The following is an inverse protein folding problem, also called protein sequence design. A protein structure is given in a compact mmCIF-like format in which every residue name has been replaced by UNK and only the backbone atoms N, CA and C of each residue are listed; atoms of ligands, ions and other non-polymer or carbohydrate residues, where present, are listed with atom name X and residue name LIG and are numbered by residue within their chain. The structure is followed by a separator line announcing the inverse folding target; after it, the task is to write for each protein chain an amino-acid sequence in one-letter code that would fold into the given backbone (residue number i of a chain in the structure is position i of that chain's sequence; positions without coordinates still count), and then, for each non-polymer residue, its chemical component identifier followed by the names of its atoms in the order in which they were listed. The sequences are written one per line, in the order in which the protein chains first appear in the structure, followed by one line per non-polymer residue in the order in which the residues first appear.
data_IF_917772768025
#
_entry.id   IF_917772768025
#
_cell.length_a   1.000
_cell.length_b   1.000
_cell.length_c   1.000
_cell.angle_alpha   90.00
_cell.angle_beta   90.00
_cell.angle_gamma   90.00
#
_symmetry.space_group_name_H-M   'P 1'
#
loop_
_entity.id
_entity.type
_entity.pdbx_description
1 polymer ?
#
# COMPACT_ATOMS: atom_id res chain seq x y z
N UNK A 1 -39.06 29.18 -10.27
CA UNK A 1 -38.11 29.34 -9.44
C UNK A 1 -37.71 28.26 -8.74
N UNK A 2 -38.90 27.80 -8.04
CA UNK A 2 -38.61 26.22 -7.12
C UNK A 2 -37.42 25.14 -7.89
N UNK A 3 -37.97 25.19 -9.14
CA UNK A 3 -36.91 23.93 -9.90
C UNK A 3 -35.46 24.46 -9.94
N UNK A 4 -34.99 26.10 -9.87
CA UNK A 4 -33.82 26.15 -10.19
C UNK A 4 -33.39 26.38 -9.03
N UNK A 5 -33.80 26.52 -7.65
CA UNK A 5 -33.50 26.16 -6.07
C UNK A 5 -32.82 24.77 -6.15
N UNK A 6 -33.44 24.04 -6.66
CA UNK A 6 -33.34 22.88 -6.58
C UNK A 6 -31.56 21.98 -7.20
N UNK A 7 -31.70 22.63 -8.40
CA UNK A 7 -30.59 22.73 -9.39
C UNK A 7 -29.72 23.07 -8.45
N UNK A 8 -29.53 24.44 -8.21
CA UNK A 8 -28.52 24.91 -7.50
C UNK A 8 -28.29 23.99 -5.92
N UNK A 9 -28.92 23.92 -5.04
CA UNK A 9 -28.73 23.22 -4.24
C UNK A 9 -28.11 21.49 -4.53
N UNK A 10 -28.28 20.91 -5.53
CA UNK A 10 -27.52 19.95 -5.81
C UNK A 10 -25.93 20.20 -6.26
N UNK A 11 -25.75 21.39 -7.31
CA UNK A 11 -24.79 21.97 -7.59
C UNK A 11 -24.14 22.03 -6.45
N UNK A 12 -23.90 22.17 -5.64
CA UNK A 12 -23.86 22.58 -4.03
C UNK A 12 -23.16 21.82 -3.31
N UNK A 13 -23.91 20.92 -3.55
CA UNK A 13 -23.00 19.25 -3.29
C UNK A 13 -22.12 18.60 -3.88
N UNK A 14 -22.06 19.12 -5.15
CA UNK A 14 -21.14 18.29 -5.68
C UNK A 14 -19.39 19.13 -5.41
N UNK A 15 -19.65 20.71 -4.77
CA UNK A 15 -18.32 21.26 -4.78
C UNK A 15 -17.95 21.02 -3.35
N UNK A 16 -18.68 20.40 -2.58
CA UNK A 16 -17.86 20.00 -1.10
C UNK A 16 -17.23 18.50 -0.79
N UNK A 17 -17.27 17.80 -2.18
CA UNK A 17 -16.33 16.46 -2.12
C UNK A 17 -14.82 16.94 -2.09
N UNK A 18 -14.16 17.32 -1.22
CA UNK A 18 -12.59 17.65 -1.29
C UNK A 18 -12.17 16.18 -0.46
N UNK A 19 -11.72 15.48 -1.11
CA UNK A 19 -11.42 14.21 -1.12
C UNK A 19 -9.60 14.59 -0.24
N UNK A 20 -9.48 14.84 0.86
CA UNK A 20 -8.41 15.09 1.94
C UNK A 20 -7.53 14.31 1.60
N UNK A 21 -6.19 13.66 0.80
CA UNK A 21 -5.69 12.87 0.31
C UNK A 21 -4.18 13.05 1.55
N UNK A 22 -4.11 14.53 2.27
CA UNK A 22 -3.20 14.99 2.83
C UNK A 22 -3.54 15.03 4.39
N UNK A 23 -4.71 14.12 4.99
CA UNK A 23 -4.46 14.21 6.59
C UNK A 23 -3.29 13.83 6.49
N UNK A 24 -2.64 14.47 7.97
CA UNK A 24 -1.86 13.81 8.99
C UNK A 24 -2.16 12.44 9.40
N UNK A 25 -1.41 11.54 8.66
CA UNK A 25 -1.38 9.91 9.56
C UNK A 25 -0.98 10.20 11.13
N UNK A 26 -1.89 9.59 11.38
CA UNK A 26 -1.89 9.30 13.01
C UNK A 26 -0.60 8.50 13.52
N UNK A 27 0.50 8.14 12.64
CA UNK A 27 1.91 7.21 12.80
C UNK A 27 2.85 8.84 12.76
N UNK A 28 3.29 8.97 13.99
CA UNK A 28 4.43 10.15 14.07
C UNK A 28 5.94 9.55 12.96
N UNK A 29 6.02 10.40 12.41
CA UNK A 29 7.80 9.98 11.66
C UNK A 29 8.71 9.58 12.42
N UNK A 30 8.70 8.53 13.51
CA UNK A 30 9.70 7.85 13.80
C UNK A 30 10.80 7.13 12.83
N UNK A 31 11.65 7.23 13.23
CA UNK A 31 12.71 6.50 12.86
C UNK A 31 12.16 4.98 12.34
N UNK A 32 11.70 4.12 13.40
CA UNK A 32 11.16 2.76 12.82
C UNK A 32 10.11 2.97 11.94
N UNK A 33 9.25 3.99 11.91
CA UNK A 33 8.08 3.69 11.01
C UNK A 33 8.54 4.14 9.25
N UNK A 34 9.84 5.05 9.35
CA UNK A 34 10.29 5.39 8.40
C UNK A 34 10.75 4.44 7.93
N UNK A 35 11.73 3.33 8.50
CA UNK A 35 12.41 2.10 7.90
C UNK A 35 11.17 1.23 7.46
N UNK A 36 10.21 1.58 8.37
CA UNK A 36 9.04 0.38 7.65
C UNK A 36 8.12 0.46 6.53
N UNK A 37 8.33 2.05 6.30
CA UNK A 37 7.34 2.42 5.05
C UNK A 37 8.77 2.08 3.86
N UNK A 38 9.80 2.36 4.37
CA UNK A 38 11.09 2.26 3.54
C UNK A 38 11.66 0.39 2.84
N UNK A 39 10.89 -0.21 3.76
CA UNK A 39 11.41 -2.02 3.52
C UNK A 39 9.80 -1.92 2.33
N UNK A 40 9.03 -1.68 2.85
CA UNK A 40 7.38 -1.69 2.25
C UNK A 40 7.46 -1.28 1.34
N UNK A 41 7.88 0.04 0.31
CA UNK A 41 8.03 0.43 -0.81
C UNK A 41 9.03 -0.38 -1.50
N UNK A 42 10.71 -0.68 -1.00
CA UNK A 42 11.25 -1.71 -1.24
C UNK A 42 10.74 -2.91 -2.34
N UNK A 43 9.64 -2.93 -1.19
CA UNK A 43 9.44 -4.96 -1.39
C UNK A 43 7.83 -4.85 -2.06
N UNK A 44 7.32 -3.95 -2.34
CA UNK A 44 5.91 -3.63 -3.02
C UNK A 44 6.14 -4.48 -4.35
N UNK A 45 7.13 -4.03 -5.12
CA UNK A 45 7.06 -4.90 -6.30
C UNK A 45 6.84 -6.27 -6.33
N UNK A 46 7.71 -7.30 -5.36
CA UNK A 46 7.71 -8.20 -5.32
C UNK A 46 5.87 -8.90 -4.29
N UNK A 47 5.28 -8.11 -3.58
CA UNK A 47 4.00 -8.39 -3.48
C UNK A 47 3.00 -8.01 -4.89
N UNK A 48 3.59 -7.33 -5.71
CA UNK A 48 2.48 -7.16 -6.94
C UNK A 48 2.57 -8.32 -8.04
N UNK A 49 3.65 -8.72 -7.82
CA UNK A 49 4.26 -10.56 -8.30
C UNK A 49 3.24 -11.49 -7.62
N UNK A 50 2.87 -11.59 -6.36
CA UNK A 50 1.73 -12.47 -5.75
C UNK A 50 0.81 -12.15 -6.49
N UNK A 51 0.55 -10.65 -6.33
CA UNK A 51 -1.05 -10.08 -6.49
C UNK A 51 -1.31 -10.92 -8.44
N UNK A 52 -0.82 -10.54 -8.96
CA UNK A 52 -0.48 -10.99 -10.58
C UNK A 52 -1.09 -12.65 -10.77
N UNK A 53 -0.25 -13.29 -9.92
CA UNK A 53 -0.10 -14.88 -9.78
C UNK A 53 -1.55 -15.05 -9.36
N UNK A 54 -2.20 -14.53 -7.97
CA UNK A 54 -3.17 -14.69 -7.61
C UNK A 54 -4.85 -14.35 -8.10
N UNK A 55 -4.41 -12.77 -8.80
CA UNK A 55 -6.13 -12.35 -9.40
C UNK A 55 -5.65 -12.63 -11.21
N UNK A 56 -4.92 -12.86 -11.73
CA UNK A 56 -4.20 -12.92 -13.25
C UNK A 56 -3.72 -11.24 -13.55
N UNK A 57 -3.92 -10.10 -12.67
CA UNK A 57 -3.77 -8.69 -13.34
C UNK A 57 -3.53 -8.03 -12.37
N UNK A 58 -2.68 -6.96 -12.13
CA UNK A 58 -2.22 -5.94 -11.08
C UNK A 58 -3.06 -4.99 -11.57
N UNK A 59 -3.61 -4.69 -12.80
CA UNK A 59 -4.52 -3.38 -13.10
C UNK A 59 -5.32 -2.51 -12.30
N UNK A 60 -6.38 -3.23 -11.83
CA UNK A 60 -7.38 -2.52 -10.91
C UNK A 60 -7.21 -2.97 -9.48
N UNK A 61 -5.70 -3.67 -8.88
CA UNK A 61 -5.66 -3.88 -7.44
C UNK A 61 -4.64 -3.30 -7.05
N UNK A 62 -4.83 -2.46 -5.38
CA UNK A 62 -3.88 -2.03 -4.77
C UNK A 62 -4.02 -2.30 -3.90
N UNK A 63 -2.92 -2.04 -2.83
CA UNK A 63 -3.19 -2.29 -1.23
C UNK A 63 -3.22 -0.85 -0.33
N UNK A 64 -3.77 -1.40 0.69
CA UNK A 64 -4.01 -0.68 1.66
C UNK A 64 -3.59 -1.53 3.25
N UNK A 65 -3.51 -0.70 4.73
CA UNK A 65 -3.30 -1.06 5.58
C UNK A 65 -1.85 -1.90 5.61
N UNK A 66 -0.72 -1.67 4.39
CA UNK A 66 0.72 -2.55 4.52
C UNK A 66 1.33 -1.86 5.69
N UNK A 67 2.20 -3.60 6.19
CA UNK A 67 3.08 -3.52 7.45
C UNK A 67 3.94 -4.57 7.12
N UNK A 68 4.89 -4.71 7.91
CA UNK A 68 6.02 -5.45 8.48
C UNK A 68 5.54 -6.16 9.67
N UNK A 69 5.26 -7.36 8.83
CA UNK A 69 5.37 -8.54 10.45
C UNK A 69 6.33 -9.11 10.77
N UNK A 70 7.23 -9.25 9.91
CA UNK A 70 8.55 -9.57 10.41
C UNK A 70 9.97 -9.79 9.39
N UNK A 71 10.86 -9.17 10.30
CA UNK A 71 12.32 -9.34 9.24
C UNK A 71 13.21 -9.84 10.20
N UNK A 72 13.77 -10.95 9.46
CA UNK A 72 14.98 -11.47 10.09
C UNK A 72 16.18 -11.90 8.80
N UNK A 73 17.41 -12.12 9.35
CA UNK A 73 18.44 -11.98 9.18
C UNK A 73 18.97 -13.44 8.44
N UNK A 74 19.37 -13.39 7.55
CA UNK A 74 19.24 -15.31 6.83
C UNK A 74 20.41 -15.82 7.42
N UNK A 75 21.66 -15.02 8.03
CA UNK A 75 23.30 -15.39 7.56
C UNK A 75 23.59 -14.83 8.68
N UNK A 76 25.06 -14.55 8.59
CA UNK A 76 25.72 -13.57 9.62
C UNK A 76 25.37 -12.19 9.23
N UNK A 77 25.44 -11.71 10.70
CA UNK A 77 25.62 -9.95 10.76
C UNK A 77 26.27 -8.99 9.51
N UNK A 78 27.12 -9.76 8.87
CA UNK A 78 27.72 -8.33 7.83
C UNK A 78 26.85 -8.92 6.63
N UNK A 79 26.29 -10.22 6.21
CA UNK A 79 25.57 -10.49 5.24
C UNK A 79 24.45 -9.10 4.71
N UNK A 80 24.03 -9.07 3.80
CA UNK A 80 22.46 -7.76 3.08
C UNK A 80 21.54 -8.57 3.11
N UNK A 81 21.82 -10.60 3.38
CA UNK A 81 20.65 -11.26 2.95
C UNK A 81 19.49 -11.17 4.17
N UNK A 82 18.35 -11.09 3.79
CA UNK A 82 17.56 -11.37 5.01
C UNK A 82 15.91 -11.52 4.27
N UNK A 83 15.23 -12.03 5.01
CA UNK A 83 13.45 -12.39 5.13
C UNK A 83 12.80 -11.36 5.84
N UNK A 84 12.01 -10.63 4.89
CA UNK A 84 11.00 -9.84 5.48
C UNK A 84 10.04 -10.52 4.98
N UNK A 85 8.51 -10.48 6.15
CA UNK A 85 7.27 -10.64 6.05
C UNK A 85 6.46 -9.46 5.88
N UNK A 86 5.64 -9.07 4.58
CA UNK A 86 4.99 -7.99 5.19
C UNK A 86 3.57 -8.50 4.94
N UNK A 87 2.42 -7.72 5.25
CA UNK A 87 0.80 -8.17 5.04
C UNK A 87 -0.07 -6.94 4.80
N UNK A 88 -0.92 -6.94 4.26
CA UNK A 88 -1.34 -5.95 3.28
C UNK A 88 -2.60 -6.41 2.60
N UNK A 89 -3.74 -5.12 2.48
CA UNK A 89 -5.10 -5.62 2.68
C UNK A 89 -5.40 -5.65 0.70
N UNK A 90 -6.08 -6.18 0.22
CA UNK A 90 -6.52 -5.54 -1.34
C UNK A 90 -7.41 -5.33 -1.57
N UNK A 91 -7.64 -4.44 -2.71
CA UNK A 91 -8.96 -3.68 -3.07
C UNK A 91 -8.88 -3.33 -4.63
N UNK A 92 -10.04 -3.11 -4.53
CA UNK A 92 -10.20 -2.92 -6.33
C UNK A 92 -11.20 -1.53 -6.91
N UNK A 93 -10.40 -0.22 -7.36
CA UNK A 93 -10.87 0.55 -7.06
C UNK A 93 -11.00 1.92 -6.29
N UNK A 94 -11.94 2.49 -6.42
CA UNK A 94 -11.97 3.45 -5.29
C UNK A 94 -13.30 3.07 -3.91
N UNK A 95 -13.79 2.77 -4.41
CA UNK A 95 -15.47 2.05 -3.68
C UNK A 95 -15.63 0.32 -3.46
N UNK A 96 -14.68 -0.31 -3.97
CA UNK A 96 -14.79 -2.03 -3.48
C UNK A 96 -14.29 -2.19 -2.37
N UNK A 97 -15.44 -2.91 -1.23
CA UNK A 97 -14.35 -3.09 -0.40
C UNK A 97 -13.30 -4.06 -0.42
N UNK A 98 -12.41 -4.21 0.58
CA UNK A 98 -10.71 -4.48 0.49
C UNK A 98 -11.89 -6.69 0.06
N UNK A 99 -10.63 -7.03 -0.90
CA UNK A 99 -11.04 -8.79 -1.14
C UNK A 99 -10.11 -9.60 -0.29
N UNK A 100 -8.85 -9.09 -0.37
CA UNK A 100 -8.67 -10.31 0.67
C UNK A 100 -6.79 -9.64 1.11
N UNK A 101 -6.77 -10.56 2.32
CA UNK A 101 -5.34 -10.10 3.19
C UNK A 101 -4.23 -11.22 2.68
N UNK A 102 -3.00 -10.69 1.60
CA UNK A 102 -2.17 -10.90 1.69
C UNK A 102 -0.78 -11.20 2.68
N UNK A 103 -0.41 -11.97 3.10
CA UNK A 103 0.89 -12.11 3.48
C UNK A 103 2.09 -13.05 2.50
N UNK A 104 3.05 -12.21 2.23
CA UNK A 104 4.15 -12.31 1.42
C UNK A 104 5.33 -12.05 2.40
N UNK A 105 6.08 -13.27 1.99
CA UNK A 105 7.80 -13.47 3.02
C UNK A 105 8.64 -13.35 0.83
N UNK A 106 9.05 -12.29 1.26
CA UNK A 106 10.29 -12.13 0.38
C UNK A 106 11.90 -12.24 0.88
N UNK A 107 12.63 -13.22 0.19
CA UNK A 107 13.55 -13.78 0.60
C UNK A 107 14.61 -13.08 -0.21
N UNK A 108 15.38 -12.71 0.13
CA UNK A 108 17.36 -11.65 -0.42
C UNK A 108 17.85 -13.01 -0.12
N UNK A 109 18.31 -13.56 -1.45
CA UNK A 109 19.41 -14.48 -1.31
C UNK A 109 20.68 -14.40 -2.17
N UNK A 110 20.95 -12.29 -2.62
CA UNK A 110 21.61 -11.80 -3.33
C UNK A 110 21.58 -10.84 -3.23
N UNK A 111 22.19 -9.98 -4.47
CA UNK A 111 22.38 -9.15 -4.82
C UNK A 111 21.45 -8.13 -5.15
N UNK A 112 20.49 -7.01 -3.99
CA UNK A 112 19.55 -6.02 -5.18
C UNK A 112 20.53 -4.93 -6.22
N UNK A 113 20.28 -5.13 -6.98
CA UNK A 113 20.36 -4.03 -7.80
C UNK A 113 19.44 -2.56 -7.95
N UNK A 114 20.00 -2.04 -6.94
CA UNK A 114 19.24 -0.63 -7.61
C UNK A 114 19.88 0.14 -8.57
N UNK A 115 18.95 0.06 -9.52
CA UNK A 115 19.37 1.41 -10.54
C UNK A 115 18.36 2.58 -10.56
N UNK A 116 19.64 3.47 -10.81
CA UNK A 116 18.91 5.21 -10.68
C UNK A 116 18.63 5.49 -11.92
#
# INVERSE_FOLDING_TARGET
MKRIFLFFFCFLFLLTTTANANQPTKTEATRENLLEDAVIDLLQPQMYVAVKEFYGTTYDKAFQCLKVVDIKKLHHPGSWMFEATLEGMTYSGAHSPPHDIFTVTVKKVGKIIIGF
#
